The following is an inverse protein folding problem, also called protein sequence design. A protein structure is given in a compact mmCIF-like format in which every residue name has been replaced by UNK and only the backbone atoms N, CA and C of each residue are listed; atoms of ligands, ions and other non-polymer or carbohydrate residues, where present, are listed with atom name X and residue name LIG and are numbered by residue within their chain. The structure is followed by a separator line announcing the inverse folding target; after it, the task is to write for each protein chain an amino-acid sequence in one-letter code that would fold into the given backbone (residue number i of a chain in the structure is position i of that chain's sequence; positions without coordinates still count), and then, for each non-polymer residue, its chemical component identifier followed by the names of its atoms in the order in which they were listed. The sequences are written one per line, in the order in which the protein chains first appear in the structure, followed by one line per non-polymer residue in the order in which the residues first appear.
data_IF_745915174656
#
_entry.id   IF_745915174656
#
_cell.length_a   1.000
_cell.length_b   1.000
_cell.length_c   1.000
_cell.angle_alpha   90.00
_cell.angle_beta   90.00
_cell.angle_gamma   90.00
#
_symmetry.space_group_name_H-M   'P 1'
#
loop_
_entity.id
_entity.type
_entity.pdbx_description
1 polymer ?
#
# COMPACT_ATOMS: atom_id res chain seq x y z
N UNK A 1 -19.02 -29.21 7.40
CA UNK A 1 -17.79 -28.35 7.18
C UNK A 1 -16.95 -28.77 6.39
N UNK A 2 -17.09 -28.78 4.94
CA UNK A 2 -16.75 -29.34 3.74
C UNK A 2 -14.96 -28.17 3.74
N UNK A 3 -13.61 -28.71 4.00
CA UNK A 3 -12.75 -28.11 3.56
C UNK A 3 -12.52 -27.61 2.29
N UNK A 4 -12.35 -26.01 1.98
CA UNK A 4 -11.86 -25.37 0.83
C UNK A 4 -10.66 -26.40 0.53
N UNK A 5 -10.69 -25.82 -1.09
CA UNK A 5 -9.77 -26.44 -1.92
C UNK A 5 -8.64 -25.28 -1.78
N UNK A 6 -7.35 -25.53 -1.87
CA UNK A 6 -6.40 -24.41 -2.18
C UNK A 6 -6.24 -23.71 -3.37
N UNK A 7 -6.63 -22.20 -3.71
CA UNK A 7 -6.35 -21.84 -4.60
C UNK A 7 -4.73 -21.60 -4.61
N UNK A 8 -4.18 -22.41 -5.87
CA UNK A 8 -2.94 -22.41 -6.85
C UNK A 8 -2.55 -21.14 -7.16
N UNK A 9 -1.99 -20.19 -6.64
CA UNK A 9 -1.71 -18.94 -6.88
C UNK A 9 -0.64 -19.13 -8.26
N UNK A 10 -0.40 -18.96 -9.63
CA UNK A 10 0.79 -19.55 -10.63
C UNK A 10 0.74 -18.24 -10.62
N UNK A 11 2.13 -18.04 -9.65
CA UNK A 11 2.79 -16.17 -10.30
C UNK A 11 3.40 -16.78 -11.28
N UNK A 12 3.22 -16.33 -12.69
CA UNK A 12 3.79 -16.17 -14.01
C UNK A 12 5.12 -15.01 -13.97
N UNK A 13 6.19 -15.21 -13.48
CA UNK A 13 6.83 -14.01 -13.76
C UNK A 13 7.19 -14.03 -15.13
N UNK A 14 6.13 -12.10 -15.56
CA UNK A 14 6.95 -11.67 -16.75
C UNK A 14 7.65 -10.79 -16.53
N UNK A 15 9.58 -11.46 -16.99
CA UNK A 15 10.34 -10.41 -16.79
C UNK A 15 10.71 -9.36 -17.57
N UNK A 16 10.23 -8.17 -17.63
CA UNK A 16 10.06 -7.10 -18.10
C UNK A 16 12.12 -6.45 -17.99
N UNK A 17 12.92 -6.77 -18.43
CA UNK A 17 13.90 -6.31 -18.44
C UNK A 17 14.69 -4.75 -18.69
N UNK A 18 14.12 -4.24 -17.46
CA UNK A 18 14.66 -2.69 -17.96
C UNK A 18 16.22 -2.16 -17.78
N UNK A 19 16.33 -2.30 -19.08
CA UNK A 19 18.33 -2.56 -19.07
C UNK A 19 18.57 -0.75 -18.73
N UNK A 20 18.85 -0.70 -17.74
CA UNK A 20 19.44 0.78 -17.08
C UNK A 20 20.85 0.86 -18.24
N UNK A 21 20.60 1.86 -18.75
CA UNK A 21 22.05 2.38 -19.69
C UNK A 21 22.85 3.54 -18.68
N UNK A 22 23.80 2.73 -17.74
CA UNK A 22 24.38 3.45 -17.01
C UNK A 22 25.26 4.19 -18.33
N UNK A 23 25.40 5.34 -18.55
CA UNK A 23 26.99 6.21 -18.53
C UNK A 23 27.62 6.46 -17.77
N UNK A 24 28.52 5.73 -18.31
CA UNK A 24 30.09 5.39 -16.96
C UNK A 24 31.25 7.02 -18.01
N UNK A 25 30.99 8.22 -17.32
CA UNK A 25 31.82 9.28 -17.71
C UNK A 25 33.11 8.91 -16.47
N UNK A 26 34.09 8.84 -17.50
CA UNK A 26 34.97 8.44 -16.78
C UNK A 26 35.90 10.36 -16.48
N UNK A 27 35.52 10.33 -15.09
CA UNK A 27 36.20 11.17 -14.45
C UNK A 27 37.44 10.14 -13.05
N UNK A 28 38.52 10.97 -13.24
CA UNK A 28 39.85 9.57 -13.01
C UNK A 28 39.57 10.14 -11.46
N UNK A 29 40.63 8.95 -10.98
CA UNK A 29 40.50 8.83 -9.11
C UNK A 29 41.09 10.04 -8.23
N UNK A 30 40.04 10.42 -7.58
CA UNK A 30 39.66 11.23 -6.24
C UNK A 30 39.33 10.66 -5.53
N UNK A 31 39.89 9.97 -4.06
CA UNK A 31 38.71 9.80 -3.36
C UNK A 31 38.54 10.73 -2.80
N UNK A 32 36.55 10.50 -2.94
CA UNK A 32 35.72 11.33 -1.61
C UNK A 32 34.97 10.36 -0.90
N UNK A 33 35.02 10.19 0.41
CA UNK A 33 33.62 9.46 1.05
C UNK A 33 32.58 10.29 0.32
N UNK A 34 31.41 8.67 -0.21
CA UNK A 34 30.25 8.99 -0.33
C UNK A 34 29.41 9.69 0.22
N UNK A 35 29.04 11.15 0.35
CA UNK A 35 27.72 11.77 0.90
C UNK A 35 26.75 11.70 -0.10
N UNK A 36 26.03 11.05 -0.14
CA UNK A 36 23.89 11.20 -0.55
C UNK A 36 24.04 11.01 -2.18
N UNK A 37 24.30 9.50 -2.49
CA UNK A 37 23.47 9.87 -4.37
C UNK A 37 22.20 10.40 -4.15
N UNK A 38 22.32 11.82 -4.78
CA UNK A 38 21.19 12.44 -5.47
C UNK A 38 20.91 11.20 -6.46
N UNK A 39 20.13 10.21 -6.59
CA UNK A 39 19.16 10.01 -7.85
C UNK A 39 19.11 11.55 -8.64
N UNK A 40 18.94 11.10 -10.21
CA UNK A 40 18.52 12.55 -11.23
C UNK A 40 17.76 11.29 -12.32
N UNK A 41 16.88 12.12 -12.63
CA UNK A 41 16.20 11.25 -13.66
C UNK A 41 16.33 12.36 -14.59
N UNK A 42 17.13 11.26 -15.66
CA UNK A 42 17.34 11.81 -17.24
C UNK A 42 16.52 11.34 -18.26
N UNK A 43 15.63 12.55 -18.60
CA UNK A 43 14.68 12.26 -19.47
C UNK A 43 14.95 12.92 -20.64
N UNK A 44 15.25 11.55 -21.95
CA UNK A 44 16.14 12.24 -22.94
C UNK A 44 14.49 12.13 -23.97
N UNK A 45 14.54 13.45 -24.49
CA UNK A 45 13.54 14.38 -25.16
C UNK A 45 13.71 13.91 -26.62
N UNK A 46 15.03 13.83 -26.98
CA UNK A 46 15.22 13.76 -28.43
C UNK A 46 16.63 13.06 -28.69
N UNK A 47 15.72 11.90 -28.84
CA UNK A 47 16.70 10.45 -29.14
C UNK A 47 16.87 9.82 -30.84
N UNK A 48 17.82 10.36 -31.47
CA UNK A 48 17.85 9.19 -32.68
C UNK A 48 18.47 7.96 -32.43
N UNK A 49 17.79 6.92 -32.56
CA UNK A 49 17.77 5.80 -32.54
C UNK A 49 18.98 4.94 -33.13
N UNK A 50 20.25 4.33 -32.93
CA UNK A 50 20.75 3.42 -33.59
C UNK A 50 20.00 2.30 -34.42
N UNK A 51 20.11 3.03 -35.85
CA UNK A 51 19.81 2.01 -37.21
C UNK A 51 20.20 0.15 -36.57
N UNK A 52 21.15 0.28 -35.69
CA UNK A 52 21.36 -1.94 -35.79
C UNK A 52 20.50 -2.02 -34.71
N UNK A 53 20.56 -1.21 -33.18
CA UNK A 53 20.00 -1.80 -32.20
C UNK A 53 18.93 -0.55 -31.51
N UNK A 54 17.64 -0.82 -31.72
CA UNK A 54 16.66 0.41 -31.56
C UNK A 54 16.58 0.74 -30.35
N UNK A 55 17.31 0.42 -29.40
CA UNK A 55 17.19 0.81 -27.75
C UNK A 55 18.46 1.95 -27.39
N UNK A 56 19.35 1.76 -28.30
CA UNK A 56 20.74 2.69 -28.35
C UNK A 56 20.25 4.19 -28.95
N UNK A 57 21.13 5.13 -28.22
CA UNK A 57 20.44 6.69 -28.91
C UNK A 57 22.22 6.93 -29.38
N UNK A 58 22.02 7.44 -31.07
CA UNK A 58 23.77 7.66 -31.26
C UNK A 58 23.70 8.92 -31.14
N UNK A 59 22.51 9.41 -31.22
CA UNK A 59 22.49 11.27 -30.62
C UNK A 59 21.78 11.63 -29.84
N UNK A 60 22.14 12.65 -28.98
CA UNK A 60 21.01 12.91 -27.83
C UNK A 60 20.77 14.56 -28.48
N UNK A 61 20.10 15.61 -29.06
CA UNK A 61 19.91 16.84 -28.88
C UNK A 61 19.73 17.72 -28.11
N UNK A 62 18.90 16.69 -26.72
CA UNK A 62 18.08 17.42 -26.01
C UNK A 62 17.96 16.72 -24.92
N UNK A 63 18.73 16.60 -23.37
CA UNK A 63 18.72 16.08 -22.04
C UNK A 63 18.07 16.85 -20.81
N UNK A 64 16.94 16.57 -20.33
CA UNK A 64 16.81 17.03 -19.36
C UNK A 64 17.27 16.19 -17.99
N UNK A 65 17.22 16.96 -17.12
CA UNK A 65 17.86 16.15 -15.98
C UNK A 65 16.91 17.05 -15.10
N UNK A 66 15.77 16.15 -14.84
CA UNK A 66 14.55 16.94 -13.31
C UNK A 66 15.93 16.47 -12.71
N UNK A 67 15.18 17.06 -11.10
CA UNK A 67 15.53 16.79 -10.39
C UNK A 67 14.65 15.03 -9.67
N UNK A 68 15.66 14.05 -9.67
CA UNK A 68 14.94 13.15 -8.94
C UNK A 68 13.47 13.47 -7.93
N UNK A 69 12.38 13.47 -8.17
CA UNK A 69 11.11 13.98 -7.35
C UNK A 69 12.01 14.41 -6.22
N UNK A 70 12.04 15.34 -4.89
CA UNK A 70 12.17 15.77 -3.35
C UNK A 70 11.26 14.81 -2.71
N UNK A 71 11.65 14.38 -1.68
CA UNK A 71 11.02 13.58 -0.99
C UNK A 71 9.69 13.29 -1.13
N UNK A 72 9.03 12.21 -1.48
CA UNK A 72 7.79 12.34 -1.99
C UNK A 72 6.78 12.91 -0.61
N UNK A 73 6.58 14.03 -1.10
CA UNK A 73 6.05 14.92 0.42
C UNK A 73 4.76 13.69 0.88
N UNK A 74 4.70 13.57 2.19
CA UNK A 74 3.71 12.67 2.36
C UNK A 74 2.46 12.96 1.82
N UNK A 75 1.77 12.04 0.94
CA UNK A 75 1.10 12.66 -0.13
C UNK A 75 -0.09 12.73 0.02
N UNK A 76 -0.78 11.64 1.01
CA UNK A 76 -2.37 11.81 1.27
C UNK A 76 -2.79 12.23 2.56
N UNK A 77 -2.04 13.00 3.17
CA UNK A 77 -2.61 14.02 3.97
C UNK A 77 -3.76 14.99 3.63
N UNK A 78 -4.62 15.17 4.22
CA UNK A 78 -5.79 16.85 4.08
C UNK A 78 -6.53 16.40 2.73
N UNK A 79 -6.81 15.27 1.98
CA UNK A 79 -6.90 15.03 0.87
C UNK A 79 -8.69 14.83 1.00
N UNK A 80 -8.99 15.90 -0.11
CA UNK A 80 -10.34 15.31 -0.53
C UNK A 80 -10.83 14.96 -1.75
N UNK A 81 -11.17 13.84 -1.36
CA UNK A 81 -11.79 13.02 -3.04
C UNK A 81 -13.00 13.53 -3.66
N UNK A 82 -12.94 13.27 -4.86
CA UNK A 82 -14.46 13.06 -5.70
C UNK A 82 -14.33 12.29 -6.91
N UNK A 83 -15.08 10.58 -5.85
CA UNK A 83 -15.39 9.68 -6.81
C UNK A 83 -16.52 9.02 -7.41
N UNK A 84 -15.84 9.14 -8.70
CA UNK A 84 -16.94 8.77 -9.88
C UNK A 84 -17.04 6.83 -10.32
N UNK A 85 -17.73 6.31 -9.99
CA UNK A 85 -17.75 4.56 -9.84
C UNK A 85 -18.40 4.55 -10.86
N UNK A 86 -17.97 3.70 -11.99
CA UNK A 86 -18.80 3.67 -13.25
C UNK A 86 -18.83 2.01 -13.06
N UNK A 87 -20.04 1.30 -13.49
CA UNK A 87 -20.67 0.04 -12.79
C UNK A 87 -20.56 -0.31 -14.44
N UNK A 88 -19.45 -0.70 -15.18
CA UNK A 88 -19.58 -1.38 -16.53
C UNK A 88 -20.27 -2.70 -16.87
N UNK A 89 -21.25 -2.47 -17.78
CA UNK A 89 -21.94 -3.67 -18.42
C UNK A 89 -21.64 -3.37 -19.74
N UNK A 90 -21.22 -5.17 -20.21
CA UNK A 90 -20.72 -5.11 -21.88
C UNK A 90 -22.32 -5.30 -22.58
N UNK A 91 -22.28 -4.38 -23.74
CA UNK A 91 -23.20 -4.86 -24.66
C UNK A 91 -23.05 -5.88 -25.10
N UNK A 92 -23.70 -6.37 -26.54
CA UNK A 92 -23.33 -7.49 -27.09
C UNK A 92 -22.81 -6.31 -28.07
N UNK A 93 -21.93 -7.36 -29.23
CA UNK A 93 -21.34 -6.55 -30.32
C UNK A 93 -20.80 -7.62 -31.56
N UNK A 94 -20.11 -7.96 -32.41
CA UNK A 94 -19.58 -8.54 -33.61
C UNK A 94 -18.64 -9.64 -32.81
N UNK A 95 -17.80 -8.89 -31.54
CA UNK A 95 -16.63 -9.39 -31.61
C UNK A 95 -16.73 -10.06 -30.42
N UNK A 96 -18.01 -9.97 -29.23
CA UNK A 96 -18.34 -10.54 -27.92
C UNK A 96 -19.94 -10.74 -27.75
N UNK A 97 -20.28 -11.51 -26.73
CA UNK A 97 -21.76 -11.33 -26.13
C UNK A 97 -21.89 -10.24 -24.62
N UNK A 98 -23.29 -10.01 -24.92
CA UNK A 98 -23.26 -9.00 -23.76
C UNK A 98 -22.67 -9.40 -22.17
N UNK A 99 -22.49 -8.85 -21.27
CA UNK A 99 -22.28 -9.23 -20.13
C UNK A 99 -22.80 -8.36 -18.71
N UNK A 100 -23.57 -9.00 -18.13
CA UNK A 100 -24.00 -8.00 -16.82
C UNK A 100 -22.96 -7.95 -16.11
N UNK A 101 -22.92 -6.38 -15.10
CA UNK A 101 -22.14 -6.16 -14.01
C UNK A 101 -23.08 -6.08 -12.39
N UNK A 102 -22.43 -6.04 -11.57
CA UNK A 102 -23.10 -5.37 -10.46
C UNK A 102 -24.16 -4.48 -10.50
N UNK A 103 -25.12 -4.76 -9.62
CA UNK A 103 -26.28 -3.92 -9.20
C UNK A 103 -25.70 -2.44 -8.61
N UNK A 104 -25.72 -1.54 -9.19
CA UNK A 104 -25.79 0.14 -9.47
C UNK A 104 -26.34 0.74 -7.45
N UNK A 105 -27.23 0.51 -7.75
CA UNK A 105 -27.74 0.68 -5.56
C UNK A 105 -26.96 -0.32 -4.91
N UNK A 106 -26.19 -1.84 -5.30
CA UNK A 106 -25.57 -2.45 -4.21
C UNK A 106 -24.45 -1.62 -4.34
N UNK A 107 -23.26 -1.30 -4.93
CA UNK A 107 -22.34 -0.75 -4.99
C UNK A 107 -22.75 0.38 -4.64
N UNK A 108 -23.24 0.91 -4.93
CA UNK A 108 -23.93 2.35 -3.98
C UNK A 108 -24.16 2.45 -2.76
N UNK A 109 -24.49 1.62 -2.31
CA UNK A 109 -24.43 0.78 -0.53
C UNK A 109 -23.28 0.87 -0.01
N UNK A 110 -22.48 -0.14 -1.03
CA UNK A 110 -21.78 -0.71 -0.29
C UNK A 110 -20.14 0.86 0.12
N UNK A 111 -20.33 1.69 -0.60
CA UNK A 111 -19.70 2.68 -0.25
C UNK A 111 -19.94 3.60 0.38
N UNK A 112 -21.49 4.10 0.28
CA UNK A 112 -22.50 5.05 1.28
C UNK A 112 -23.13 4.20 2.54
N UNK A 113 -23.16 3.33 2.35
CA UNK A 113 -23.59 2.82 3.98
C UNK A 113 -22.93 3.25 5.01
N UNK A 114 -23.37 3.70 6.58
CA UNK A 114 -22.92 4.28 7.41
C UNK A 114 -21.73 3.27 7.76
N UNK A 115 -21.30 2.23 7.89
CA UNK A 115 -19.69 0.94 7.38
C UNK A 115 -19.38 0.82 6.40
N UNK A 116 -19.93 1.55 5.23
CA UNK A 116 -19.39 1.39 3.86
C UNK A 116 -17.63 2.18 3.80
N UNK A 117 -17.50 2.23 2.41
CA UNK A 117 -15.83 2.34 2.33
C UNK A 117 -15.64 3.83 2.40
N UNK A 118 -16.48 4.45 2.26
CA UNK A 118 -15.77 6.48 2.83
C UNK A 118 -15.91 6.27 4.41
N UNK A 119 -16.86 5.58 4.61
CA UNK A 119 -16.59 5.78 6.49
C UNK A 119 -15.07 4.84 6.90
N UNK A 120 -14.83 3.62 6.17
CA UNK A 120 -13.73 2.83 6.76
C UNK A 120 -12.85 3.73 6.06
N UNK A 121 -12.21 4.30 4.56
CA UNK A 121 -11.07 5.08 4.76
C UNK A 121 -11.21 6.38 5.37
N UNK A 122 -12.16 6.87 5.71
CA UNK A 122 -11.76 8.25 6.47
C UNK A 122 -11.39 7.48 7.91
N UNK A 123 -12.18 6.35 8.39
CA UNK A 123 -11.68 6.01 10.00
C UNK A 123 -9.83 5.60 10.24
N UNK A 124 -9.79 4.86 9.09
CA UNK A 124 -8.53 4.56 8.74
C UNK A 124 -7.45 5.28 8.72
N UNK A 125 -8.01 6.64 7.82
CA UNK A 125 -7.16 7.91 7.75
C UNK A 125 -7.16 8.79 8.85
N UNK A 126 -7.42 8.49 10.06
CA UNK A 126 -7.78 9.99 11.02
C UNK A 126 -8.84 10.91 10.25
N UNK A 127 -9.34 10.93 9.79
CA UNK A 127 -10.17 11.95 8.92
C UNK A 127 -9.05 12.94 7.86
N UNK A 128 -7.71 12.71 7.25
CA UNK A 128 -6.94 13.11 6.89
C UNK A 128 -7.15 13.13 5.10
N UNK A 129 -7.71 11.69 4.51
CA UNK A 129 -8.82 11.22 3.27
C UNK A 129 -10.25 11.32 4.05
N UNK A 130 -10.67 12.14 2.46
CA UNK A 130 -12.37 11.56 3.01
C UNK A 130 -12.48 12.10 1.40
N UNK A 131 -13.87 11.08 1.36
CA UNK A 131 -14.81 11.26 -0.11
C UNK A 131 -15.72 12.91 0.29
N UNK A 132 -15.33 13.99 -0.18
CA UNK A 132 -16.52 14.61 -0.70
C UNK A 132 -17.58 14.12 -1.41
N UNK A 133 -17.63 13.30 -2.21
CA UNK A 133 -18.73 12.59 -3.32
C UNK A 133 -18.27 11.75 -3.67
N UNK A 134 -19.01 10.30 -2.85
CA UNK A 134 -19.20 9.19 -4.44
C UNK A 134 -20.78 9.36 -5.26
N UNK A 135 -20.34 9.12 -6.29
CA UNK A 135 -21.17 8.91 -7.36
C UNK A 135 -21.09 7.73 -8.41
N UNK A 136 -22.42 6.54 -8.15
CA UNK A 136 -22.02 5.44 -9.30
C UNK A 136 -23.23 5.62 -10.12
N UNK A 137 -22.72 5.09 -11.37
CA UNK A 137 -23.42 5.08 -12.50
C UNK A 137 -23.62 4.20 -13.15
N UNK A 138 -24.30 3.29 -13.70
CA UNK A 138 -24.40 2.00 -15.07
C UNK A 138 -23.71 3.18 -16.38
N UNK A 139 -22.92 2.44 -16.75
CA UNK A 139 -22.05 2.55 -17.81
C UNK A 139 -22.09 1.33 -18.87
N UNK A 140 -22.82 1.34 -19.42
CA UNK A 140 -22.88 0.11 -20.82
C UNK A 140 -21.85 0.78 -21.98
N UNK A 141 -21.11 -0.29 -22.25
CA UNK A 141 -19.61 -0.54 -23.36
C UNK A 141 -19.59 -1.40 -24.11
N UNK A 142 -19.96 -1.34 -25.45
CA UNK A 142 -20.06 -1.78 -26.83
C UNK A 142 -18.88 -2.95 -26.47
N UNK A 143 -19.10 -4.42 -26.40
CA UNK A 143 -17.72 -5.14 -25.68
C UNK A 143 -17.12 -5.55 -27.40
N UNK A 144 -15.60 -5.35 -26.42
CA UNK A 144 -14.42 -5.55 -27.89
C UNK A 144 -13.69 -6.82 -27.06
N UNK A 145 -13.32 -7.44 -27.81
CA UNK A 145 -11.88 -8.40 -27.76
C UNK A 145 -10.88 -7.92 -26.64
N UNK A 146 -10.66 -6.39 -26.91
CA UNK A 146 -9.33 -6.17 -25.82
C UNK A 146 -10.21 -6.05 -24.98
N UNK A 147 -11.11 -5.54 -24.38
CA UNK A 147 -11.96 -5.42 -22.99
C UNK A 147 -12.55 -6.45 -22.56
N UNK A 148 -12.80 -7.83 -23.50
CA UNK A 148 -12.37 -9.42 -22.76
C UNK A 148 -10.91 -10.16 -22.33
N UNK A 149 -10.13 -9.17 -23.03
CA UNK A 149 -8.55 -9.64 -22.40
C UNK A 149 -8.32 -8.66 -21.14
N UNK A 150 -8.94 -8.13 -20.17
CA UNK A 150 -8.77 -7.27 -19.22
C UNK A 150 -8.01 -6.16 -19.56
N UNK A 151 -7.85 -5.89 -21.10
CA UNK A 151 -7.06 -4.67 -20.72
C UNK A 151 -7.67 -3.33 -20.12
N UNK A 152 -6.94 -2.81 -19.24
CA UNK A 152 -7.90 -2.10 -18.05
C UNK A 152 -7.55 -0.59 -18.68
N UNK A 153 -6.58 -0.21 -19.92
CA UNK A 153 -6.42 1.49 -20.11
C UNK A 153 -7.84 1.53 -21.35
N UNK A 154 -8.09 0.17 -22.01
CA UNK A 154 -8.89 0.32 -22.98
C UNK A 154 -10.37 0.31 -22.06
N UNK A 155 -10.50 -0.60 -20.73
CA UNK A 155 -11.80 -0.56 -20.14
C UNK A 155 -12.16 1.11 -19.71
N UNK A 156 -11.03 1.50 -19.38
CA UNK A 156 -11.10 2.93 -18.62
C UNK A 156 -11.30 4.20 -19.66
N UNK A 157 -11.10 4.06 -20.66
CA UNK A 157 -11.26 4.72 -22.33
C UNK A 157 -12.67 4.36 -22.40
N UNK A 158 -13.06 3.57 -22.61
CA UNK A 158 -14.58 3.20 -23.07
C UNK A 158 -15.42 3.40 -21.79
N UNK A 159 -15.32 3.16 -20.59
CA UNK A 159 -16.11 3.61 -19.79
C UNK A 159 -16.17 4.85 -19.73
N UNK A 160 -14.99 5.76 -19.61
CA UNK A 160 -15.49 7.40 -19.47
C UNK A 160 -16.10 7.85 -20.85
N UNK A 161 -15.28 7.53 -22.16
CA UNK A 161 -16.38 7.85 -23.31
C UNK A 161 -18.21 7.50 -23.55
N UNK A 162 -18.44 6.35 -22.79
CA UNK A 162 -19.79 6.28 -22.47
C UNK A 162 -20.05 7.00 -21.43
N UNK A 163 -19.69 7.23 -20.26
CA UNK A 163 -20.41 8.46 -18.79
C UNK A 163 -20.23 9.51 -19.48
N UNK A 164 -19.40 9.64 -20.58
CA UNK A 164 -19.50 11.39 -21.00
C UNK A 164 -20.23 11.57 -21.86
N UNK A 165 -20.75 10.19 -23.23
CA UNK A 165 -21.71 10.59 -24.14
C UNK A 165 -23.09 10.92 -23.10
N UNK A 166 -23.49 10.02 -21.94
CA UNK A 166 -24.58 9.98 -21.43
C UNK A 166 -24.62 11.41 -20.36
N UNK A 167 -23.77 11.75 -19.68
CA UNK A 167 -23.94 12.66 -18.77
C UNK A 167 -22.56 13.99 -18.77
N UNK A 168 -22.17 14.40 -20.13
CA UNK A 168 -21.28 14.79 -20.52
C UNK A 168 -20.15 15.20 -19.77
N UNK A 169 -19.14 15.53 -20.74
CA UNK A 169 -17.48 16.09 -20.50
C UNK A 169 -17.30 16.09 -19.04
N UNK A 170 -18.09 17.89 -18.74
CA UNK A 170 -18.32 18.25 -17.63
C UNK A 170 -18.45 17.58 -16.08
N UNK A 171 -19.68 16.46 -16.43
CA UNK A 171 -20.08 16.03 -15.31
C UNK A 171 -18.30 14.64 -14.80
N UNK A 172 -17.91 14.29 -16.01
CA UNK A 172 -16.86 13.24 -15.63
C UNK A 172 -15.72 13.44 -15.24
N UNK A 173 -15.24 15.34 -15.78
CA UNK A 173 -13.96 15.80 -15.35
C UNK A 173 -14.13 16.45 -13.65
N UNK A 174 -15.46 16.39 -13.30
CA UNK A 174 -15.77 17.34 -12.34
C UNK A 174 -15.43 15.95 -10.73
N UNK A 175 -14.64 14.36 -11.20
CA UNK A 175 -14.01 13.81 -10.26
C UNK A 175 -12.84 13.82 -10.41
N UNK A 176 -12.08 13.62 -9.62
CA UNK A 176 -10.93 13.36 -9.07
C UNK A 176 -10.26 11.82 -9.12
N UNK A 177 -10.78 11.01 -8.78
CA UNK A 177 -10.82 9.40 -8.87
C UNK A 177 -11.67 8.77 -9.31
N UNK A 178 -11.40 7.68 -10.05
CA UNK A 178 -12.32 6.84 -11.46
C UNK A 178 -12.21 5.70 -10.13
N UNK A 179 -13.60 5.09 -10.57
CA UNK A 179 -13.58 3.07 -10.01
C UNK A 179 -14.05 2.50 -11.38
N UNK A 180 -13.89 1.87 -11.95
CA UNK A 180 -14.37 0.48 -12.44
C UNK A 180 -15.02 -0.78 -12.29
N UNK A 181 -15.88 -0.87 -12.27
CA UNK A 181 -16.48 -2.20 -11.90
C UNK A 181 -17.14 -2.90 -12.64
N UNK A 182 -16.24 -3.84 -13.14
CA UNK A 182 -16.27 -4.80 -14.40
C UNK A 182 -17.60 -5.85 -14.81
N UNK A 183 -18.00 -6.79 -15.58
CA UNK A 183 -18.47 -7.50 -15.92
C UNK A 183 -18.53 -8.85 -15.21
N UNK A 184 -19.33 -9.73 -14.36
CA UNK A 184 -19.16 -10.56 -14.21
C UNK A 184 -18.67 -11.58 -14.81
N UNK A 185 -17.45 -12.56 -14.25
CA UNK A 185 -16.86 -13.89 -15.04
C UNK A 185 -15.51 -13.27 -15.93
N UNK A 186 -15.28 -12.05 -15.50
CA UNK A 186 -13.87 -11.71 -15.98
C UNK A 186 -12.66 -12.12 -15.38
N UNK A 187 -12.83 -12.54 -13.42
CA UNK A 187 -12.13 -12.87 -12.95
C UNK A 187 -10.97 -13.91 -13.11
N UNK A 188 -11.59 -15.11 -14.27
CA UNK A 188 -10.82 -15.87 -14.73
C UNK A 188 -9.69 -14.95 -15.68
N UNK A 189 -9.85 -14.47 -16.11
CA UNK A 189 -9.28 -13.36 -17.44
C UNK A 189 -8.33 -12.97 -17.08
N UNK A 190 -8.41 -11.81 -16.01
CA UNK A 190 -8.01 -10.56 -15.42
C UNK A 190 -6.78 -11.19 -14.52
N UNK A 191 -7.30 -12.22 -13.44
CA UNK A 191 -6.06 -12.85 -12.63
C UNK A 191 -6.19 -12.12 -11.50
N UNK A 192 -6.86 -11.03 -11.19
CA UNK A 192 -6.86 -10.36 -9.91
C UNK A 192 -8.14 -9.63 -9.47
N UNK A 193 -8.72 -9.33 -8.26
CA UNK A 193 -9.66 -9.16 -7.48
C UNK A 193 -10.30 -7.74 -7.52
N UNK A 194 -8.80 -6.92 -7.73
CA UNK A 194 -8.62 -5.47 -7.36
C UNK A 194 -7.39 -5.27 -8.42
N UNK A 195 -7.55 -4.03 -8.92
CA UNK A 195 -6.22 -3.15 -9.68
C UNK A 195 -6.35 -1.75 -9.37
N UNK A 196 -5.14 -1.75 -8.64
CA UNK A 196 -5.19 0.32 -8.50
C UNK A 196 -4.26 0.74 -9.68
N UNK A 197 -4.39 1.80 -10.09
CA UNK A 197 -3.34 2.45 -10.71
C UNK A 197 -1.56 2.91 -10.05
N UNK A 198 -0.67 2.54 -10.76
CA UNK A 198 0.76 2.75 -10.13
C UNK A 198 0.80 4.35 -9.97
N UNK A 199 0.83 4.41 -8.33
CA UNK A 199 1.23 6.14 -7.95
C UNK A 199 1.87 7.00 -8.76
N UNK A 200 1.60 8.04 -8.93
CA UNK A 200 0.68 8.73 -8.58
C UNK A 200 -0.60 8.43 -9.05
N UNK A 201 -1.71 7.83 -8.78
CA UNK A 201 -2.53 6.85 -9.73
C UNK A 201 -4.06 7.86 -9.36
N UNK A 202 -4.77 7.28 -10.04
CA UNK A 202 -6.34 7.81 -9.93
C UNK A 202 -7.26 7.14 -10.03
N UNK A 203 -7.13 5.73 -10.71
CA UNK A 203 -7.81 5.07 -11.59
C UNK A 203 -7.87 3.27 -10.36
N UNK A 204 -9.06 3.11 -10.18
CA UNK A 204 -8.73 1.58 -9.63
C UNK A 204 -9.85 0.66 -10.39
N UNK A 205 -9.61 -0.70 -10.60
CA UNK A 205 -10.57 -1.39 -11.13
C UNK A 205 -10.87 -2.85 -10.06
N UNK A 206 -12.25 -3.09 -10.35
CA UNK A 206 -13.09 -4.32 -9.41
C UNK A 206 -13.43 -5.23 -10.12
N UNK A 207 -13.65 -6.86 -9.54
CA UNK A 207 -14.18 -8.25 -9.84
C UNK A 207 -15.34 -7.41 -9.05
N UNK A 208 -17.05 -7.85 -9.78
CA UNK A 208 -18.17 -7.56 -9.28
C UNK A 208 -18.52 -8.59 -7.75
N UNK A 209 -17.04 -9.57 -7.40
CA UNK A 209 -17.78 -10.26 -6.67
C UNK A 209 -17.44 -10.54 -4.93
N UNK A 210 -17.42 -11.18 -4.16
CA UNK A 210 -17.34 -10.96 -2.82
C UNK A 210 -15.48 -10.85 -2.11
N UNK A 211 -14.71 -10.89 -2.74
CA UNK A 211 -13.25 -10.66 -3.22
C UNK A 211 -13.17 -9.26 -3.62
N UNK A 212 -14.07 -8.84 -4.52
CA UNK A 212 -13.49 -7.96 -5.45
C UNK A 212 -14.66 -6.75 -4.77
N UNK A 213 -15.29 -5.46 -5.51
CA UNK A 213 -15.88 -4.89 -4.90
C UNK A 213 -16.52 -5.18 -3.63
N UNK A 214 -16.96 -5.66 -3.37
CA UNK A 214 -17.76 -5.95 -2.08
C UNK A 214 -17.01 -6.20 -0.73
N UNK A 215 -15.66 -6.64 -0.83
CA UNK A 215 -14.64 -6.74 -0.07
C UNK A 215 -13.73 -5.12 0.17
N UNK A 216 -14.39 -4.21 1.38
CA UNK A 216 -13.60 -3.72 2.28
C UNK A 216 -12.08 -3.59 2.17
N UNK A 217 -11.59 -4.47 2.68
CA UNK A 217 -10.39 -4.49 2.29
C UNK A 217 -9.36 -4.70 0.86
N UNK A 218 -10.09 -4.89 -0.39
CA UNK A 218 -9.55 -4.66 -1.16
C UNK A 218 -9.89 -3.43 -1.82
N UNK A 219 -10.66 -2.71 -1.85
CA UNK A 219 -11.88 -1.42 -2.05
C UNK A 219 -10.45 -0.59 -1.61
N UNK A 220 -10.08 -0.96 0.03
CA UNK A 220 -8.95 0.00 0.45
C UNK A 220 -7.80 0.26 -0.12
N UNK A 221 -7.42 -1.19 -0.44
CA UNK A 221 -6.31 -1.96 -0.55
C UNK A 221 -5.85 -0.90 -1.93
N UNK A 222 -6.98 -1.01 -3.27
CA UNK A 222 -6.88 -0.35 -4.60
C UNK A 222 -6.58 1.34 -4.46
N UNK A 223 -6.87 1.77 -3.44
CA UNK A 223 -7.33 3.04 -2.88
C UNK A 223 -6.01 3.80 -2.27
N UNK A 224 -5.17 2.67 -1.25
CA UNK A 224 -4.06 2.72 -0.91
C UNK A 224 -2.94 3.01 -2.35
N UNK A 225 -2.93 1.94 -3.20
CA UNK A 225 -2.06 2.13 -4.29
C UNK A 225 -2.09 3.30 -4.79
N UNK A 226 -3.20 4.00 -5.03
CA UNK A 226 -3.08 5.52 -5.88
C UNK A 226 -3.35 6.92 -4.90
N UNK A 227 -2.77 6.41 -3.43
CA UNK A 227 -2.11 7.28 -2.36
C UNK A 227 -1.11 7.61 -1.93
N UNK A 228 -0.13 6.35 -2.71
CA UNK A 228 0.93 5.77 -2.10
C UNK A 228 1.76 4.57 -1.87
N UNK A 229 1.46 4.10 -1.70
CA UNK A 229 1.43 3.10 -1.17
C UNK A 229 1.90 1.55 -2.21
N UNK A 230 3.17 1.54 -2.46
CA UNK A 230 3.30 0.41 -4.05
C UNK A 230 3.19 -1.11 -2.97
N UNK A 231 3.64 -1.24 -1.98
CA UNK A 231 3.64 -2.94 -1.61
C UNK A 231 2.51 -3.46 -1.21
N UNK A 232 2.42 -4.38 -0.94
CA UNK A 232 1.79 -5.33 -0.10
C UNK A 232 2.22 -5.80 1.31
N UNK A 233 1.36 -6.08 2.33
CA UNK A 233 1.54 -7.44 3.93
C UNK A 233 1.70 -8.12 2.76
N UNK A 234 3.11 -8.39 3.82
CA UNK A 234 3.88 -9.55 3.67
C UNK A 234 3.93 -10.61 5.08
N UNK A 235 4.08 -11.86 5.20
CA UNK A 235 3.69 -13.10 6.09
C UNK A 235 4.73 -14.21 5.71
N UNK A 236 5.25 -14.35 7.09
CA UNK A 236 6.01 -15.77 6.19
C UNK A 236 6.87 -15.22 5.29
N UNK A 237 7.44 -14.57 4.47
CA UNK A 237 8.17 -13.96 2.96
C UNK A 237 6.76 -14.40 1.80
N UNK A 238 5.75 -14.77 2.30
CA UNK A 238 4.47 -14.93 0.88
C UNK A 238 3.52 -13.27 0.87
N UNK A 239 4.11 -12.53 -0.16
CA UNK A 239 3.10 -11.60 -0.38
C UNK A 239 1.79 -11.62 -0.10
N UNK A 240 0.89 -10.58 0.17
CA UNK A 240 -0.78 -10.81 0.89
C UNK A 240 -0.92 -11.61 1.81
N UNK A 241 0.02 -12.12 2.50
CA UNK A 241 -0.49 -12.95 3.59
C UNK A 241 -0.60 -12.47 4.76
N UNK A 242 -0.76 -11.04 4.90
CA UNK A 242 -0.52 -9.99 6.25
C UNK A 242 -2.33 -9.95 6.53
N UNK A 243 -3.06 -10.19 7.04
CA UNK A 243 -4.22 -10.65 7.60
C UNK A 243 -4.44 -9.40 8.60
N UNK A 244 -3.59 -8.67 8.81
CA UNK A 244 -3.65 -7.26 9.87
C UNK A 244 -3.71 -6.42 8.74
N UNK A 245 -3.57 -6.11 8.09
CA UNK A 245 -3.79 -4.86 6.91
C UNK A 245 -4.67 -5.00 5.59
N UNK A 246 -5.48 -3.97 5.13
CA UNK A 246 -5.73 -4.13 3.25
C UNK A 246 -4.99 -3.82 2.71
N UNK A 247 -3.22 -3.69 3.15
CA UNK A 247 -2.66 -3.70 2.18
C UNK A 247 -1.80 -5.47 1.86
N UNK A 248 -2.67 -6.04 2.52
CA UNK A 248 -2.07 -7.98 2.70
C UNK A 248 -3.74 -8.28 2.38
N UNK A 249 -4.47 -9.40 2.55
CA UNK A 249 -6.08 -9.44 2.77
C UNK A 249 -6.76 -9.46 3.97
N UNK A 250 -6.43 -8.50 4.56
CA UNK A 250 -7.24 -7.63 5.81
C UNK A 250 -8.02 -7.15 6.04
N UNK A 251 -9.05 -7.42 6.60
CA UNK A 251 -10.15 -6.29 6.39
C UNK A 251 -10.19 -5.38 7.17
N UNK A 252 -9.22 -4.42 7.45
CA UNK A 252 -8.65 -3.78 9.11
C UNK A 252 -8.21 -2.35 8.20
N UNK A 253 -7.79 -1.37 8.97
CA UNK A 253 -7.02 -0.34 8.66
C UNK A 253 -5.11 -0.67 8.43
N UNK A 254 -4.49 0.26 7.83
CA UNK A 254 -3.30 -0.17 7.52
C UNK A 254 -2.25 -0.33 8.57
N UNK A 255 -0.98 -1.22 8.38
CA UNK A 255 -0.40 -1.37 9.45
C UNK A 255 0.26 -0.07 9.82
N UNK A 256 0.74 0.05 11.02
CA UNK A 256 1.81 0.90 11.41
C UNK A 256 2.94 1.22 10.71
N UNK A 257 4.15 0.70 9.48
CA UNK A 257 4.52 1.38 8.86
C UNK A 257 3.67 1.99 7.75
N UNK A 258 2.78 1.55 7.18
CA UNK A 258 2.26 1.80 6.12
C UNK A 258 0.99 3.76 6.70
N UNK A 259 0.94 3.13 7.55
CA UNK A 259 0.28 5.10 8.47
C UNK A 259 1.07 5.85 8.48
N UNK A 260 2.48 5.06 9.02
CA UNK A 260 3.98 6.62 9.08
C UNK A 260 3.49 7.06 7.68
N UNK A 261 4.14 5.73 6.96
CA UNK A 261 4.38 6.43 5.30
C UNK A 261 3.37 7.21 4.27
N UNK A 262 2.07 7.10 4.84
CA UNK A 262 1.11 8.44 4.39
C UNK A 262 1.32 9.09 4.79
N UNK A 263 1.29 9.45 6.33
CA UNK A 263 2.10 10.36 7.29
C UNK A 263 0.24 10.58 7.43
N UNK A 264 -0.27 9.40 7.65
CA UNK A 264 -1.66 9.46 8.53
C UNK A 264 -1.41 9.27 10.20
N UNK A 265 -0.46 8.70 10.85
CA UNK A 265 -0.01 8.56 11.87
C UNK A 265 1.32 8.69 12.40
N UNK A 266 2.07 9.57 13.50
CA UNK A 266 3.27 9.32 14.49
C UNK A 266 3.52 8.78 14.94
N UNK A 267 4.80 8.01 15.33
CA UNK A 267 5.14 7.82 16.11
C UNK A 267 5.22 8.27 17.26
N UNK A 268 5.01 7.37 18.72
CA UNK A 268 5.43 8.11 19.73
C UNK A 268 6.68 8.70 20.12
N UNK A 269 7.41 7.72 19.75
CA UNK A 269 8.62 7.75 20.19
C UNK A 269 9.55 7.01 19.16
N UNK A 270 10.96 7.64 18.40
CA UNK A 270 11.71 6.45 17.50
C UNK A 270 12.65 6.34 18.25
N UNK A 271 13.30 5.10 18.48
CA UNK A 271 14.58 4.68 19.03
C UNK A 271 15.42 4.03 18.51
N UNK A 272 15.96 4.08 18.63
CA UNK A 272 17.70 3.90 18.23
C UNK A 272 18.75 3.94 19.08
N UNK A 273 20.15 4.00 18.82
CA UNK A 273 21.56 3.68 19.72
C UNK A 273 21.27 4.80 20.79
N UNK A 274 21.44 6.19 20.28
CA UNK A 274 21.31 7.01 21.29
C UNK A 274 19.81 7.03 22.27
N UNK A 275 18.44 6.88 22.05
CA UNK A 275 17.28 6.94 22.61
C UNK A 275 17.28 5.68 23.58
N UNK A 276 17.97 4.55 22.93
CA UNK A 276 17.69 2.97 23.59
C UNK A 276 19.00 2.56 24.01
N UNK A 277 19.53 2.79 25.37
CA UNK A 277 20.97 2.58 26.01
C UNK A 277 20.55 1.11 26.05
N UNK A 278 21.78 0.15 25.58
CA UNK A 278 21.44 -1.39 26.18
C UNK A 278 21.33 -1.45 27.95
N UNK A 279 20.61 -2.77 27.77
CA UNK A 279 20.42 -3.32 29.28
C UNK A 279 19.69 -2.59 30.28
N UNK A 280 19.11 -1.42 29.85
CA UNK A 280 17.86 -0.56 30.09
C UNK A 280 16.15 -1.06 29.76
N UNK A 281 15.39 -1.00 30.51
CA UNK A 281 13.89 -0.98 29.96
C UNK A 281 13.80 0.40 29.44
N UNK A 282 12.91 0.94 28.43
CA UNK A 282 12.24 1.90 28.53
C UNK A 282 10.92 1.60 28.29
N UNK A 283 9.84 2.14 29.11
CA UNK A 283 8.61 2.16 29.18
C UNK A 283 7.62 3.17 28.38
N UNK A 284 6.46 2.78 27.41
CA UNK A 284 5.86 3.56 26.63
C UNK A 284 4.26 2.78 26.92
N UNK A 285 3.49 3.95 26.71
CA UNK A 285 2.11 3.61 26.84
C UNK A 285 1.32 3.47 25.26
N UNK A 286 1.18 2.96 24.86
CA UNK A 286 0.86 2.57 23.62
C UNK A 286 -1.00 2.69 23.69
N UNK A 287 -1.64 4.07 22.72
CA UNK A 287 -2.86 3.58 22.63
C UNK A 287 -3.04 2.68 21.26
N UNK A 288 -4.54 2.26 21.24
CA UNK A 288 -4.81 1.74 20.06
C UNK A 288 -4.39 2.16 18.65
N UNK A 289 -4.36 1.54 17.51
CA UNK A 289 -3.95 2.82 16.84
C UNK A 289 -5.30 2.86 15.98
N UNK A 290 -6.36 2.88 16.04
CA UNK A 290 -7.44 3.37 15.86
C UNK A 290 -7.80 4.93 17.03
N UNK A 291 -7.45 4.91 18.02
CA UNK A 291 -7.94 5.79 18.89
C UNK A 291 -7.47 7.05 18.76
N UNK A 292 -5.82 7.23 18.10
CA UNK A 292 -5.22 8.55 17.99
C UNK A 292 -4.72 8.41 16.42
N UNK A 293 -4.28 9.67 15.62
CA UNK A 293 -3.05 9.34 14.91
C UNK A 293 -2.22 9.63 14.87
N UNK A 294 -1.84 10.51 16.45
CA UNK A 294 -0.36 10.66 17.16
C UNK A 294 0.03 9.92 18.32
N UNK A 295 1.58 9.72 17.65
CA UNK A 295 2.02 8.89 19.04
C UNK A 295 1.22 7.28 19.60
N UNK A 296 1.10 6.86 18.20
CA UNK A 296 -0.10 5.28 18.28
C UNK A 296 1.23 4.17 17.46
N UNK A 297 2.45 4.08 17.59
CA UNK A 297 3.15 3.29 17.29
C UNK A 297 4.92 3.84 18.24
N UNK A 298 4.93 2.33 18.14
CA UNK A 298 6.93 2.98 17.83
C UNK A 298 7.51 2.53 16.61
N UNK A 299 8.64 3.08 17.01
CA UNK A 299 9.80 2.89 15.02
C UNK A 299 10.99 2.94 16.11
N UNK A 300 10.99 1.82 15.97
CA UNK A 300 12.82 0.96 16.37
C UNK A 300 13.42 0.82 15.16
N UNK A 301 14.54 1.81 15.32
CA UNK A 301 16.19 1.71 13.75
C UNK A 301 17.23 1.52 14.90
N UNK A 302 17.14 -0.48 14.20
CA UNK A 302 18.86 -0.74 15.47
C UNK A 302 20.06 -0.23 14.53
N UNK A 303 20.08 1.11 14.52
CA UNK A 303 21.50 1.15 14.23
C UNK A 303 22.74 0.79 14.72
N UNK A 304 22.43 0.18 16.02
CA UNK A 304 23.70 -0.60 16.73
C UNK A 304 24.10 -2.00 16.26
N UNK A 305 22.99 -2.57 15.14
CA UNK A 305 23.47 -3.40 14.60
C UNK A 305 24.17 -3.37 13.43
N UNK A 306 25.42 -4.00 13.54
CA UNK A 306 26.71 -3.06 12.38
C UNK A 306 26.07 -3.20 10.86
N UNK A 307 26.31 -2.42 9.93
CA UNK A 307 25.77 -2.06 9.05
C UNK A 307 25.68 -3.18 7.93
N UNK A 308 25.98 -4.60 7.66
CA UNK A 308 26.05 -5.32 7.49
C UNK A 308 24.75 -6.66 7.62
N UNK A 309 24.17 -6.73 8.94
CA UNK A 309 23.02 -7.65 9.58
C UNK A 309 21.68 -7.53 9.30
N UNK A 310 21.32 -6.11 9.67
CA UNK A 310 20.05 -5.31 9.62
C UNK A 310 19.64 -4.49 9.05
N UNK A 311 19.08 -5.01 7.78
CA UNK A 311 18.49 -4.38 7.02
C UNK A 311 16.79 -3.37 7.21
N UNK A 312 16.72 -3.82 8.44
CA UNK A 312 14.89 -3.61 8.76
C UNK A 312 14.95 -2.61 9.88
N UNK A 313 14.03 -2.10 9.82
CA UNK A 313 13.33 -0.98 11.02
C UNK A 313 12.18 -1.97 11.75
N UNK A 314 12.14 -1.68 12.73
CA UNK A 314 10.89 -2.18 13.75
C UNK A 314 9.98 -1.34 13.68
N UNK A 315 8.43 -1.78 13.79
CA UNK A 315 7.45 -0.97 14.25
C UNK A 315 6.48 -1.89 15.17
N UNK A 316 5.84 -1.13 16.40
CA UNK A 316 5.15 -1.67 17.27
C UNK A 316 3.78 -0.77 17.18
N UNK A 317 3.09 -1.44 17.52
CA UNK A 317 1.70 -0.94 17.66
C UNK A 317 0.47 -1.81 18.22
N UNK A 318 -0.23 -0.75 19.26
CA UNK A 318 -1.45 -1.80 19.74
C UNK A 318 -2.56 -1.76 18.15
N UNK A 319 -2.41 -2.73 18.26
CA UNK A 319 -4.23 -3.29 17.01
C UNK A 319 -5.06 -3.66 17.81
N UNK A 320 -6.56 -2.90 17.88
CA UNK A 320 -7.52 -3.65 18.60
C UNK A 320 -8.59 -3.24 17.31
N UNK A 321 -9.66 -4.01 17.95
CA UNK A 321 -10.98 -3.69 17.08
C UNK A 321 -11.98 -2.59 17.70
N UNK A 322 -11.98 -1.55 16.55
CA UNK A 322 -12.48 -0.06 16.89
C UNK A 322 -12.37 0.91 15.90
N UNK A 323 -12.91 1.68 15.67
CA UNK A 323 -12.93 2.80 14.61
C UNK A 323 -12.97 1.96 12.91
N UNK A 324 -11.61 2.17 12.09
CA UNK A 324 -11.82 1.10 11.19
C UNK A 324 -11.13 -0.10 10.84
N UNK A 325 -10.69 -0.64 12.10
CA UNK A 325 -10.43 -2.08 12.60
C UNK A 325 -11.06 -2.88 13.34
N UNK A 326 -12.60 -2.43 12.94
CA UNK A 326 -13.89 -3.24 13.69
C UNK A 326 -13.84 -4.68 13.42
N UNK A 327 -13.08 -5.10 11.75
CA UNK A 327 -13.44 -6.20 11.37
C UNK A 327 -11.85 -7.05 11.50
N UNK A 328 -11.14 -6.47 12.28
CA UNK A 328 -9.65 -6.96 12.76
C UNK A 328 -10.20 -8.53 13.15
N UNK A 329 -9.38 -9.62 12.82
CA UNK A 329 -8.88 -11.13 13.00
C UNK A 329 -8.63 -10.78 14.61
N UNK A 330 -9.08 -11.93 15.45
CA UNK A 330 -8.27 -12.25 17.06
C UNK A 330 -7.01 -12.39 17.10
N UNK A 331 -6.68 -12.99 16.11
CA UNK A 331 -5.08 -13.02 15.88
C UNK A 331 -4.71 -11.83 16.24
N UNK A 332 -4.89 -10.57 15.97
CA UNK A 332 -4.17 -9.59 16.28
C UNK A 332 -4.81 -8.23 17.24
N UNK A 333 -6.42 -9.04 17.39
CA UNK A 333 -7.08 -7.59 18.26
C UNK A 333 -6.55 -7.83 19.43
N UNK A 334 -6.75 -6.65 20.49
CA UNK A 334 -6.17 -6.91 21.65
C UNK A 334 -4.78 -7.28 22.25
N UNK A 335 -3.67 -6.89 20.91
CA UNK A 335 -1.88 -7.07 21.16
C UNK A 335 -1.35 -5.92 20.36
N UNK A 336 -0.22 -6.02 20.57
CA UNK A 336 0.76 -5.19 20.50
C UNK A 336 1.51 -6.10 18.85
N UNK A 337 0.95 -5.60 17.56
CA UNK A 337 1.58 -6.19 16.23
C UNK A 337 3.01 -5.54 15.90
N UNK A 338 4.01 -5.91 15.23
CA UNK A 338 5.11 -6.18 15.10
C UNK A 338 5.36 -6.03 13.58
N UNK A 339 5.92 -5.18 13.06
CA UNK A 339 6.03 -5.25 11.44
C UNK A 339 7.52 -4.72 11.08
N UNK A 340 8.37 -5.77 9.90
CA UNK A 340 9.54 -5.09 10.05
C UNK A 340 9.49 -4.31 8.38
N UNK A 341 10.02 -3.54 8.08
CA UNK A 341 10.13 -2.44 7.29
C UNK A 341 11.59 -2.32 7.01
N UNK A 342 12.22 -2.89 5.34
CA UNK A 342 13.45 -2.36 4.87
C UNK A 342 13.69 -0.99 4.79
N UNK A 343 14.95 -0.72 5.76
CA UNK A 343 15.52 0.03 6.41
C UNK A 343 16.12 1.12 5.52
N UNK A 344 16.78 0.60 4.39
CA UNK A 344 17.06 1.50 2.61
C UNK A 344 15.80 2.31 2.34
N UNK A 345 14.87 1.70 2.52
CA UNK A 345 14.01 2.10 1.55
C UNK A 345 12.61 3.03 2.65
N UNK A 346 12.27 2.77 3.93
CA UNK A 346 11.51 3.43 5.14
C UNK A 346 12.48 4.58 5.44
N UNK A 347 13.54 4.63 5.49
CA UNK A 347 14.50 6.00 5.44
C UNK A 347 14.13 6.76 4.71
N UNK A 348 14.11 6.51 3.35
CA UNK A 348 14.32 6.95 2.49
C UNK A 348 13.16 6.95 1.29
N UNK A 349 12.26 7.85 1.32
CA UNK A 349 10.66 7.40 1.08
C UNK A 349 10.54 7.47 -0.48
N UNK A 350 11.50 8.09 -0.87
CA UNK A 350 11.53 8.17 -2.47
C UNK A 350 12.22 7.02 -3.02
N UNK A 351 12.71 6.36 -2.81
CA UNK A 351 13.52 5.10 -3.59
C UNK A 351 13.05 3.56 -3.22
N UNK A 352 11.81 3.20 -4.48
CA UNK A 352 11.66 1.53 -4.18
C UNK A 352 10.47 1.42 -3.24
N UNK A 353 10.28 0.27 -3.51
CA UNK A 353 9.47 -0.52 -2.68
C UNK A 353 9.37 -1.43 -1.60
N UNK A 354 9.63 -1.11 -0.06
CA UNK A 354 10.09 -2.08 1.09
C UNK A 354 9.18 -2.83 1.25
N UNK A 355 9.98 -3.92 1.19
CA UNK A 355 9.06 -5.31 1.98
C UNK A 355 8.59 -4.91 3.28
N UNK A 356 7.25 -4.64 3.51
CA UNK A 356 6.82 -4.67 5.05
C UNK A 356 6.40 -6.00 5.19
N UNK A 357 6.60 -6.51 6.55
CA UNK A 357 6.03 -7.91 7.14
C UNK A 357 5.37 -7.67 7.71
N UNK A 358 4.40 -8.56 8.67
CA UNK A 358 4.18 -8.96 9.58
C UNK A 358 4.98 -9.61 10.44
N UNK A 359 5.37 -9.73 11.55
CA UNK A 359 6.74 -10.45 12.13
C UNK A 359 5.86 -11.18 13.33
N UNK A 360 4.80 -10.49 13.95
CA UNK A 360 4.00 -11.57 15.26
C UNK A 360 2.80 -10.79 15.62
N UNK A 361 2.55 -10.97 16.89
CA UNK A 361 1.76 -9.94 18.06
C UNK A 361 1.38 -11.04 19.14
N UNK A 362 1.81 -10.06 20.00
CA UNK A 362 1.85 -10.62 21.63
C UNK A 362 0.71 -9.72 22.70
N UNK A 363 -0.09 -10.97 22.92
CA UNK A 363 -1.06 -10.60 23.79
C UNK A 363 -0.49 -9.70 25.22
N UNK A 364 -1.50 -9.24 25.77
CA UNK A 364 -1.46 -8.65 27.36
C UNK A 364 -0.34 -9.71 27.99
N UNK A 365 0.65 -9.04 28.73
CA UNK A 365 1.57 -10.21 29.90
C UNK A 365 2.35 -10.54 29.04
N UNK A 366 2.13 -10.83 27.57
CA UNK A 366 3.32 -11.43 27.03
C UNK A 366 5.18 -10.73 27.30
N UNK A 367 5.74 -11.62 26.12
CA UNK A 367 6.64 -10.66 25.87
C UNK A 367 7.31 -11.66 24.30
N UNK A 368 8.60 -10.93 23.65
CA UNK A 368 8.85 -11.25 22.73
C UNK A 368 10.29 -11.42 23.09
N UNK A 369 11.73 -12.19 22.64
CA UNK A 369 12.55 -12.59 22.78
C UNK A 369 12.94 -12.17 21.22
N UNK A 370 14.01 -11.30 20.34
CA UNK A 370 13.92 -10.93 19.29
C UNK A 370 15.40 -11.03 18.76
N UNK A 371 16.45 -11.64 19.05
CA UNK A 371 17.72 -12.19 19.12
C UNK A 371 18.73 -11.85 17.57
N UNK A 372 17.61 -11.37 16.48
CA UNK A 372 17.81 -10.89 15.28
C UNK A 372 18.00 -9.29 15.45
N UNK A 373 16.79 -8.47 16.32
CA UNK A 373 17.09 -7.33 16.34
C UNK A 373 17.87 -6.71 17.83
N UNK A 374 18.65 -8.04 18.85
CA UNK A 374 18.91 -7.83 19.94
C UNK A 374 17.83 -6.83 20.71
N UNK A 375 16.25 -7.42 20.83
CA UNK A 375 15.48 -6.67 21.63
C UNK A 375 14.45 -7.77 22.43
N UNK A 376 14.74 -6.92 23.70
CA UNK A 376 13.70 -7.83 24.27
C UNK A 376 12.34 -6.62 24.71
N UNK A 377 11.23 -7.21 24.33
CA UNK A 377 10.24 -6.56 24.60
C UNK A 377 9.49 -7.21 25.08
N UNK A 378 8.52 -6.67 26.17
CA UNK A 378 7.43 -7.05 27.33
C UNK A 378 6.11 -6.14 27.51
N UNK A 379 5.36 -6.83 27.17
CA UNK A 379 4.02 -6.18 27.07
C UNK A 379 3.21 -6.63 28.36
N UNK A 380 2.87 -4.88 29.31
CA UNK A 380 2.37 -5.22 30.31
C UNK A 380 0.50 -5.37 30.31
N UNK A 381 -0.30 -4.86 30.85
CA UNK A 381 -1.79 -5.36 30.90
C UNK A 381 -2.70 -3.85 29.60
N UNK A 382 -3.26 -4.58 29.30
CA UNK A 382 -4.34 -3.91 28.50
C UNK A 382 -5.41 -3.28 29.49
N UNK A 383 -5.63 -1.71 29.30
CA UNK A 383 -6.37 -0.82 30.28
C UNK A 383 -6.90 -0.24 29.25
N UNK A 384 -7.82 -0.63 29.11
CA UNK A 384 -9.71 0.05 28.22
C UNK A 384 -8.70 0.44 26.43
N UNK A 385 -8.18 1.22 25.56
CA UNK A 385 -7.57 1.20 24.66
C UNK A 385 -6.03 1.77 25.27
N UNK A 386 -5.50 1.41 25.67
CA UNK A 386 -3.86 1.86 26.14
C UNK A 386 -3.15 0.39 26.31
N UNK A 387 -2.19 0.15 25.89
CA UNK A 387 -1.26 -1.05 26.66
C UNK A 387 0.61 -0.65 26.77
N UNK A 388 0.96 -0.89 28.51
CA UNK A 388 2.48 -0.70 28.83
C UNK A 388 3.40 -1.39 27.59
N UNK A 389 4.45 -1.06 27.19
CA UNK A 389 5.54 -1.64 26.06
C UNK A 389 6.36 -1.32 26.85
N UNK A 390 7.55 -1.98 27.02
CA UNK A 390 9.10 -2.07 27.89
C UNK A 390 9.76 -2.79 26.74
N UNK A 391 10.50 -1.57 26.65
CA UNK A 391 11.60 -2.40 25.43
C UNK A 391 12.79 -2.09 25.90
N UNK A 392 13.87 -3.49 26.01
CA UNK A 392 15.51 -3.43 26.41
C UNK A 392 16.18 -3.80 25.04
N UNK A 393 17.25 -3.02 25.00
CA UNK A 393 18.08 -3.47 24.45
C UNK A 393 19.40 -4.46 25.11
N UNK A 394 19.43 -5.43 24.08
CA UNK A 394 20.63 -6.29 24.94
C UNK A 394 21.65 -6.49 24.06
N UNK A 395 23.11 -7.08 24.58
CA UNK A 395 23.88 -7.31 23.79
C UNK A 395 24.08 -8.48 23.57
N UNK A 396 24.52 -9.34 24.81
CA UNK A 396 24.15 -10.82 24.48
C UNK A 396 23.18 -11.61 24.43
N UNK A 397 22.36 -10.98 25.28
CA UNK A 397 20.87 -12.19 25.44
C UNK A 397 19.61 -12.02 26.07
N UNK A 398 18.60 -11.80 26.47
CA UNK A 398 17.94 -11.40 26.93
C UNK A 398 17.88 -10.84 28.50
N UNK A 399 18.65 -11.80 29.16
CA UNK A 399 18.59 -11.93 30.79
C UNK A 399 19.87 -11.00 31.37
N UNK A 400 20.01 -9.67 30.05
CA UNK A 400 20.91 -8.59 30.24
C UNK A 400 20.11 -7.75 30.57
N UNK A 401 18.66 -7.14 30.02
CA UNK A 401 17.59 -6.87 30.21
C UNK A 401 17.14 -7.05 32.01
N UNK A 402 17.73 -5.76 33.13
CA UNK A 402 16.90 -6.02 34.21
C UNK A 402 16.03 -5.03 34.74
#
# INVERSE_FOLDING_TARGET
MAPFPPQRAAARLMGIHFVAVVLLLAIGPTTVCSTGRLQRRILLQDCTPDSEMGTRCTNISRAQVSPAAGPVARVSTEMTLRLLVMVVSYTASSSCGARASADVADVRAAYTNELGYMNFLRNCSYGQVTYSNVTVISTPVPCTQSLELCNTINIAVAAKESAESQYGSGFTSSYSRYAYVLPYGLNLICGWMGLGEPPPGTQTWYIPEEDGIFNKGTVLQESLHNLGLRYHGWRSNQEYQDNSTSMGMGKSCPSAPELWRLGWASPLAQLNSSTLPPKTFKTYTLPATYATSQGNMLRIQPDWLSKRNCTKNLYLALRMRGGGDRDLLGEFDGKVNFHDAEKDIDNDVITGDPKLSFVGAIAPYGYWDAPFYKLYIRIGALVGNTITVNVCRYDKKYTDCT
#
